data_IF_311355076361
#
_entry.id   IF_311355076361
#
_cell.length_a   1.000
_cell.length_b   1.000
_cell.length_c   1.000
_cell.angle_alpha   90.00
_cell.angle_beta   90.00
_cell.angle_gamma   90.00
#
_symmetry.space_group_name_H-M   'P 1'
#
loop_
_entity.id
_entity.type
_entity.pdbx_description
1 polymer ?
#
# COMPACT_ATOMS: atom_id res chain seq x y z
N UNK A 1 8.03 -3.90 -2.32
CA UNK A 1 7.44 -2.83 -3.30
C UNK A 1 8.51 -1.57 -3.62
N UNK A 2 9.88 -1.48 -2.96
CA UNK A 2 11.54 -1.06 -3.69
C UNK A 2 12.12 -1.51 -4.74
N UNK A 3 11.84 -2.18 -5.07
CA UNK A 3 12.08 -3.15 -6.15
C UNK A 3 12.65 -1.83 -7.56
N UNK A 4 13.52 -2.02 -8.39
CA UNK A 4 14.48 -1.48 -9.25
C UNK A 4 13.38 -1.22 -10.62
N UNK A 5 12.94 -2.56 -10.68
CA UNK A 5 11.87 -3.26 -11.66
C UNK A 5 10.21 -1.95 -11.77
N UNK A 6 10.13 -2.24 -12.40
CA UNK A 6 8.65 -0.70 -12.45
C UNK A 6 7.69 -2.17 -12.28
N UNK A 7 7.81 -3.08 -13.46
CA UNK A 7 6.86 -4.09 -13.20
C UNK A 7 6.62 -4.54 -11.92
N UNK A 8 7.37 -5.04 -11.37
CA UNK A 8 7.98 -6.15 -9.80
C UNK A 8 7.01 -4.98 -9.22
N UNK A 9 7.61 -3.43 -8.74
CA UNK A 9 6.61 -3.06 -8.31
C UNK A 9 5.26 -2.57 -8.02
N UNK A 10 4.59 -2.42 -9.30
CA UNK A 10 3.37 -2.08 -10.01
C UNK A 10 2.54 -3.96 -9.57
N UNK A 11 3.18 -4.33 -9.59
CA UNK A 11 2.40 -6.01 -9.11
C UNK A 11 2.32 -6.19 -7.66
N UNK A 12 3.46 -5.82 -7.13
CA UNK A 12 3.34 -5.73 -5.32
C UNK A 12 2.81 -4.99 -4.85
N UNK A 13 2.38 -3.87 -5.69
CA UNK A 13 0.99 -2.69 -5.14
C UNK A 13 -0.25 -3.25 -5.20
N UNK A 14 0.08 -3.57 -6.23
CA UNK A 14 -1.70 -4.23 -6.78
C UNK A 14 -1.69 -4.93 -5.61
N UNK A 15 -1.09 -6.74 -5.74
CA UNK A 15 -1.04 -7.68 -4.33
C UNK A 15 -1.47 -7.55 -3.40
N UNK A 16 -0.55 -6.04 -2.64
CA UNK A 16 -1.03 -5.48 -1.57
C UNK A 16 -2.30 -4.54 -1.42
N UNK A 17 -2.61 -3.97 -2.47
CA UNK A 17 -3.74 -3.01 -2.54
C UNK A 17 -4.99 -4.27 -2.41
N UNK A 18 -4.88 -5.22 -3.25
CA UNK A 18 -6.02 -6.58 -3.12
C UNK A 18 -6.07 -7.12 -1.38
N UNK A 19 -4.80 -7.03 -0.64
CA UNK A 19 -4.75 -7.92 0.37
C UNK A 19 -5.56 -7.09 1.50
N UNK A 20 -5.50 -5.68 1.35
CA UNK A 20 -5.64 -4.73 2.45
C UNK A 20 -7.05 -4.08 2.11
N UNK A 21 -8.12 -5.09 1.15
CA UNK A 21 -9.32 -4.99 1.20
C UNK A 21 -10.35 -5.90 2.49
N UNK A 22 -9.29 -6.70 3.01
CA UNK A 22 -9.87 -7.62 4.53
C UNK A 22 -9.57 -6.49 5.31
N UNK A 23 -10.66 -6.63 6.65
CA UNK A 23 -9.91 -5.99 7.56
C UNK A 23 -9.37 -6.41 8.57
N UNK A 24 -9.63 -7.86 8.83
CA UNK A 24 -7.84 -8.65 9.18
C UNK A 24 -6.94 -8.27 8.89
N UNK A 25 -6.07 -8.17 7.35
CA UNK A 25 -5.05 -8.02 7.10
C UNK A 25 -5.06 -6.72 7.21
N UNK A 26 -5.52 -5.45 7.46
CA UNK A 26 -5.40 -3.94 7.49
C UNK A 26 -4.51 -4.46 8.88
N UNK A 27 -5.27 -4.85 10.16
CA UNK A 27 -5.06 -4.55 11.29
C UNK A 27 -3.45 -5.00 11.60
N UNK A 28 -2.56 -6.05 11.01
CA UNK A 28 -1.70 -6.76 10.82
C UNK A 28 -0.94 -6.26 10.10
N UNK A 29 -1.11 -5.80 8.97
CA UNK A 29 -0.50 -4.76 8.16
C UNK A 29 0.33 -3.49 9.16
N UNK A 30 -0.36 -2.51 9.55
CA UNK A 30 -0.53 -1.49 10.43
C UNK A 30 0.32 -2.51 11.48
N UNK A 31 0.65 -2.83 12.14
CA UNK A 31 1.71 -3.36 13.39
C UNK A 31 2.93 -3.94 12.33
N UNK A 32 2.80 -4.13 11.50
CA UNK A 32 4.05 -4.52 10.17
C UNK A 32 4.74 -3.46 9.98
N UNK A 33 4.12 -1.98 9.92
CA UNK A 33 4.62 -0.68 9.50
C UNK A 33 4.49 -0.62 8.09
N UNK A 34 3.16 -1.09 7.55
CA UNK A 34 2.80 -0.69 5.82
C UNK A 34 2.59 0.60 5.86
N UNK A 35 2.60 1.56 6.86
CA UNK A 35 2.20 2.86 6.71
C UNK A 35 3.65 3.48 6.25
N UNK A 36 4.61 2.97 6.75
CA UNK A 36 6.13 4.31 6.15
C UNK A 36 6.30 3.36 4.83
N UNK A 37 5.65 2.54 4.37
CA UNK A 37 6.32 2.11 3.07
C UNK A 37 4.92 2.70 2.13
N UNK A 38 4.29 2.71 2.79
CA UNK A 38 3.36 3.52 1.56
C UNK A 38 3.41 4.70 1.27
N UNK A 39 3.82 5.32 2.41
CA UNK A 39 4.21 6.91 2.77
C UNK A 39 5.60 6.95 1.30
N UNK A 40 6.88 6.28 1.54
CA UNK A 40 7.80 5.90 0.82
C UNK A 40 6.92 6.09 -0.53
N UNK A 41 6.03 5.34 -1.12
CA UNK A 41 5.83 4.94 -2.46
C UNK A 41 4.82 6.26 -3.08
N UNK A 42 4.19 7.09 -2.18
CA UNK A 42 3.88 8.12 -2.60
C UNK A 42 4.93 9.30 -3.61
N UNK A 43 6.02 8.85 -3.24
CA UNK A 43 7.72 9.56 -4.00
C UNK A 43 7.85 8.61 -5.16
N UNK A 44 7.23 7.69 -5.42
CA UNK A 44 7.31 6.80 -6.46
C UNK A 44 7.55 7.79 -7.66
N UNK A 45 8.49 7.28 -8.67
CA UNK A 45 8.40 8.05 -10.02
C UNK A 45 7.08 7.29 -10.67
N UNK A 46 6.74 6.25 -10.67
CA UNK A 46 5.36 6.09 -11.23
C UNK A 46 3.86 6.44 -10.65
N UNK A 47 3.39 6.91 -11.75
CA UNK A 47 1.93 7.31 -11.36
C UNK A 47 1.08 5.96 -10.87
N UNK A 48 1.30 5.16 -11.47
CA UNK A 48 0.42 4.00 -11.15
C UNK A 48 0.46 3.58 -9.97
N UNK A 49 2.02 3.46 -9.42
CA UNK A 49 2.49 2.90 -8.02
C UNK A 49 2.04 4.22 -7.22
N UNK A 50 2.29 5.30 -7.20
CA UNK A 50 1.20 6.26 -6.41
C UNK A 50 -0.02 6.22 -6.09
N UNK A 51 -0.71 6.42 -7.61
CA UNK A 51 -2.27 5.92 -7.11
C UNK A 51 -2.97 4.97 -6.12
N UNK A 52 -1.98 3.92 -6.60
CA UNK A 52 -2.23 2.60 -5.99
C UNK A 52 -1.89 3.24 -3.75
N UNK A 53 -0.72 3.74 -3.99
CA UNK A 53 -0.24 4.10 -2.37
C UNK A 53 -1.15 4.67 -1.88
N UNK A 54 -2.30 5.78 -2.37
CA UNK A 54 -3.28 6.51 -2.18
C UNK A 54 -4.54 5.72 -1.68
N UNK A 55 -4.85 4.55 -2.81
CA UNK A 55 -5.84 3.66 -2.04
C UNK A 55 -5.87 2.62 -1.21
N UNK A 56 -4.42 2.55 -0.49
CA UNK A 56 -4.39 1.64 0.36
C UNK A 56 -4.45 2.56 1.68
N UNK A 57 -3.72 3.64 1.48
CA UNK A 57 -3.80 4.56 2.30
C UNK A 57 -5.29 5.40 2.58
N UNK A 58 -6.26 5.24 1.92
CA UNK A 58 -7.69 5.45 2.04
C UNK A 58 -8.70 4.18 2.30
N UNK A 59 -8.45 3.33 1.74
CA UNK A 59 -8.80 1.97 2.45
C UNK A 59 -8.36 1.91 3.86
N UNK A 60 -6.97 2.18 4.39
CA UNK A 60 -6.74 1.82 5.78
C UNK A 60 -7.25 2.74 6.79
N UNK A 61 -7.53 3.92 6.67
CA UNK A 61 -7.65 4.54 6.76
C UNK A 61 -9.42 4.89 7.49
N UNK A 62 -9.83 3.96 6.88
CA UNK A 62 -11.90 3.72 6.92
C UNK A 62 -12.01 3.01 7.37
N UNK A 63 -10.63 2.11 8.02
CA UNK A 63 -10.83 0.99 9.16
C UNK A 63 -9.89 1.42 10.58
N UNK A 64 -9.17 2.41 10.23
CA UNK A 64 -8.96 3.04 11.45
C UNK A 64 -9.75 3.64 12.25
N UNK A 65 -10.68 2.92 13.01
CA UNK A 65 -11.56 3.77 13.97
C UNK A 65 -10.91 2.78 14.86
N UNK A 66 -10.91 3.64 16.18
CA UNK A 66 -10.39 3.74 17.15
C UNK A 66 -10.86 2.75 18.55
#
# INVERSE_FOLDING_TARGET
LSDENLLIRQQAIMALCDHLHDCEHIAVAIRFGIGESLKNLLHDRDNTVRHKAVECLYIMSGHSIG
#
